data_IF_926612318893
#
_entry.id   IF_926612318893
#
_cell.length_a   1.000
_cell.length_b   1.000
_cell.length_c   1.000
_cell.angle_alpha   90.00
_cell.angle_beta   90.00
_cell.angle_gamma   90.00
#
_symmetry.space_group_name_H-M   'P 1'
#
loop_
_entity.id
_entity.type
_entity.pdbx_description
1 polymer ?
#
# COMPACT_ATOMS: atom_id res chain seq x y z
N UNK A 1 -34.10 -27.82 9.22
CA UNK A 1 -33.00 -27.76 10.49
C UNK A 1 -32.87 -26.69 11.18
N UNK A 2 -32.77 -27.13 12.48
CA UNK A 2 -32.94 -26.31 13.93
C UNK A 2 -31.48 -25.40 13.73
N UNK A 3 -31.13 -24.20 14.13
CA UNK A 3 -30.37 -23.62 13.66
C UNK A 3 -29.59 -23.88 14.94
N UNK A 4 -29.94 -24.22 16.24
CA UNK A 4 -28.82 -24.86 17.59
C UNK A 4 -28.08 -25.99 16.86
N UNK A 5 -28.51 -27.15 16.25
CA UNK A 5 -27.79 -27.75 15.02
C UNK A 5 -26.83 -27.49 14.29
N UNK A 6 -27.38 -26.69 13.43
CA UNK A 6 -26.10 -26.01 12.52
C UNK A 6 -25.23 -25.88 13.16
N UNK A 7 -25.25 -24.29 14.27
CA UNK A 7 -24.11 -24.06 15.06
C UNK A 7 -22.86 -24.70 15.10
N UNK A 8 -23.15 -25.43 15.87
CA UNK A 8 -21.72 -26.59 15.95
C UNK A 8 -21.13 -26.97 14.94
N UNK A 9 -21.82 -27.51 13.65
CA UNK A 9 -21.05 -27.77 12.43
C UNK A 9 -20.54 -26.75 12.37
N UNK A 10 -20.69 -25.93 11.94
CA UNK A 10 -20.79 -24.46 10.94
C UNK A 10 -19.28 -24.05 12.04
N UNK A 11 -19.41 -24.19 13.25
CA UNK A 11 -18.08 -24.14 13.99
C UNK A 11 -17.05 -24.89 13.95
N UNK A 12 -17.09 -25.69 13.64
CA UNK A 12 -15.85 -27.21 13.53
C UNK A 12 -15.76 -26.56 11.89
N UNK A 13 -16.45 -26.46 10.88
CA UNK A 13 -15.82 -26.68 9.64
C UNK A 13 -14.93 -25.24 9.78
N UNK A 14 -15.23 -24.07 10.04
CA UNK A 14 -14.36 -22.92 9.96
C UNK A 14 -12.98 -22.87 11.40
N UNK A 15 -13.13 -24.07 12.27
CA UNK A 15 -12.00 -23.72 12.90
C UNK A 15 -10.95 -25.07 12.84
N UNK A 16 -11.33 -25.89 11.41
CA UNK A 16 -10.76 -26.93 11.48
C UNK A 16 -9.76 -26.47 9.64
N UNK A 17 -10.33 -25.61 9.40
CA UNK A 17 -9.97 -24.61 8.11
C UNK A 17 -8.50 -24.28 8.02
N UNK A 18 -7.61 -24.41 7.31
CA UNK A 18 -6.72 -23.97 7.16
C UNK A 18 -6.75 -22.53 6.20
N UNK A 19 -7.57 -22.00 5.73
CA UNK A 19 -7.98 -20.86 4.60
C UNK A 19 -9.45 -20.23 5.26
N UNK A 20 -9.31 -19.34 5.01
CA UNK A 20 -10.92 -18.62 5.10
C UNK A 20 -11.75 -19.14 3.88
N UNK A 21 -13.43 -19.65 4.92
CA UNK A 21 -14.04 -20.47 4.39
C UNK A 21 -15.45 -19.51 3.81
N UNK A 22 -15.12 -19.37 2.54
CA UNK A 22 -16.65 -18.59 1.88
C UNK A 22 -17.98 -19.43 2.64
N UNK A 23 -18.55 -18.74 2.54
CA UNK A 23 -20.39 -19.02 3.04
C UNK A 23 -20.76 -19.93 1.97
N UNK A 24 -20.73 -20.26 1.20
CA UNK A 24 -21.44 -21.25 0.06
C UNK A 24 -20.92 -22.08 0.39
N UNK A 25 -19.55 -22.20 0.50
CA UNK A 25 -18.81 -23.56 0.28
C UNK A 25 -18.85 -24.13 1.92
N UNK A 26 -19.43 -23.22 2.96
CA UNK A 26 -19.90 -23.85 4.26
C UNK A 26 -21.08 -24.44 4.26
N UNK A 27 -22.50 -24.04 3.19
CA UNK A 27 -23.23 -24.57 2.99
C UNK A 27 -23.47 -26.06 1.89
N UNK A 28 -22.38 -25.77 1.09
CA UNK A 28 -22.77 -27.21 -0.08
C UNK A 28 -21.80 -28.14 1.30
N UNK A 29 -20.44 -27.65 2.13
CA UNK A 29 -20.02 -28.50 2.96
C UNK A 29 -20.87 -29.61 3.88
N UNK A 30 -21.48 -28.65 4.58
CA UNK A 30 -22.90 -29.00 5.65
C UNK A 30 -24.01 -29.86 4.67
N UNK A 31 -24.19 -29.63 3.26
CA UNK A 31 -24.99 -30.53 2.83
C UNK A 31 -24.52 -31.94 2.10
N UNK A 32 -23.10 -31.89 1.91
CA UNK A 32 -22.52 -32.77 1.51
C UNK A 32 -22.30 -34.23 2.29
N UNK A 33 -22.03 -33.46 3.91
CA UNK A 33 -21.61 -34.45 5.12
C UNK A 33 -22.73 -34.71 5.78
N UNK A 34 -23.83 -34.54 5.50
CA UNK A 34 -25.27 -34.57 6.06
C UNK A 34 -26.41 -35.42 5.24
N UNK A 35 -25.43 -36.51 4.74
CA UNK A 35 -26.43 -37.47 4.20
C UNK A 35 -27.12 -38.16 5.42
N UNK A 36 -26.94 -37.85 6.18
CA UNK A 36 -27.67 -38.16 7.18
C UNK A 36 -28.91 -37.68 7.89
N UNK A 37 -29.27 -36.53 7.76
CA UNK A 37 -30.29 -35.22 8.03
C UNK A 37 -31.37 -35.25 7.02
N UNK A 38 -32.29 -35.24 7.58
CA UNK A 38 -33.57 -34.73 6.59
C UNK A 38 -33.98 -33.77 5.82
N UNK A 39 -33.03 -32.91 6.17
CA UNK A 39 -33.45 -31.49 5.63
C UNK A 39 -32.02 -30.59 5.39
N UNK A 40 -32.28 -30.01 4.21
CA UNK A 40 -30.80 -29.27 3.80
C UNK A 40 -30.74 -27.69 4.40
N UNK A 41 -29.31 -27.86 4.52
CA UNK A 41 -28.86 -26.26 5.51
C UNK A 41 -29.01 -24.64 4.27
N UNK A 42 -29.79 -24.05 4.52
CA UNK A 42 -29.66 -22.81 3.90
C UNK A 42 -28.97 -21.90 4.37
N UNK A 43 -28.72 -21.22 3.11
CA UNK A 43 -28.17 -19.61 2.98
C UNK A 43 -27.90 -18.60 4.38
N UNK A 44 -29.30 -18.60 4.48
CA UNK A 44 -29.66 -17.73 5.52
C UNK A 44 -29.44 -18.51 6.98
N UNK A 45 -29.48 -19.51 7.19
CA UNK A 45 -29.45 -20.61 8.59
C UNK A 45 -27.88 -20.41 9.01
N UNK A 46 -27.02 -20.54 7.64
CA UNK A 46 -25.95 -20.55 7.65
C UNK A 46 -25.03 -19.01 8.32
N UNK A 47 -25.84 -18.21 7.50
CA UNK A 47 -25.13 -16.65 8.36
C UNK A 47 -25.53 -16.19 9.38
N UNK A 48 -27.05 -16.93 10.02
CA UNK A 48 -27.29 -16.65 11.29
C UNK A 48 -26.12 -17.52 12.15
N UNK A 49 -25.78 -18.95 12.07
CA UNK A 49 -25.43 -19.48 12.75
C UNK A 49 -24.00 -18.56 12.48
N UNK A 50 -23.00 -18.74 11.63
CA UNK A 50 -21.64 -17.43 12.15
C UNK A 50 -21.90 -16.33 12.72
N UNK A 51 -22.98 -15.72 12.86
CA UNK A 51 -23.28 -14.60 13.62
C UNK A 51 -22.87 -14.46 14.99
N UNK A 52 -24.00 -15.86 15.46
CA UNK A 52 -24.50 -16.36 16.47
C UNK A 52 -22.99 -16.66 17.40
N UNK A 53 -22.01 -17.42 16.56
CA UNK A 53 -20.65 -17.84 16.85
C UNK A 53 -19.87 -16.43 17.01
N UNK A 54 -20.16 -15.49 15.89
CA UNK A 54 -19.13 -14.16 16.43
C UNK A 54 -19.73 -13.60 17.59
N UNK A 55 -20.95 -13.80 17.61
CA UNK A 55 -21.19 -13.08 18.84
C UNK A 55 -20.87 -13.68 20.51
N UNK A 56 -20.89 -15.55 20.15
CA UNK A 56 -20.08 -16.45 21.57
C UNK A 56 -18.56 -15.79 21.45
N UNK A 57 -18.10 -15.73 20.74
CA UNK A 57 -16.52 -15.02 20.51
C UNK A 57 -15.84 -13.91 21.10
N UNK A 58 -16.87 -12.58 20.88
CA UNK A 58 -17.05 -11.28 20.53
C UNK A 58 -16.34 -11.23 21.84
N UNK A 59 -16.88 -11.81 23.06
CA UNK A 59 -16.52 -11.86 24.86
C UNK A 59 -15.11 -11.80 25.26
N UNK A 60 -14.54 -10.59 26.39
CA UNK A 60 -13.46 -10.45 26.26
C UNK A 60 -12.86 -12.17 26.73
N UNK A 61 -13.65 -13.36 27.47
CA UNK A 61 -13.04 -14.54 28.28
C UNK A 61 -12.57 -15.50 26.86
N UNK A 62 -12.39 -14.65 25.62
CA UNK A 62 -12.23 -15.50 24.56
C UNK A 62 -10.91 -15.40 23.80
N UNK A 63 -9.51 -15.68 23.70
CA UNK A 63 -8.38 -15.38 23.07
C UNK A 63 -8.21 -14.60 21.41
N UNK A 64 -9.63 -15.70 20.87
CA UNK A 64 -9.66 -15.42 19.27
C UNK A 64 -10.72 -15.28 19.09
N UNK A 65 -11.45 -15.23 17.91
CA UNK A 65 -12.67 -14.55 17.26
C UNK A 65 -12.58 -15.27 15.77
N UNK A 66 -14.11 -15.03 15.21
CA UNK A 66 -14.33 -15.11 13.71
C UNK A 66 -14.41 -13.84 13.51
N UNK A 67 -13.22 -13.64 11.71
CA UNK A 67 -13.32 -12.44 11.72
C UNK A 67 -13.66 -12.50 9.92
N UNK A 68 -14.38 -12.01 8.93
CA UNK A 68 -14.50 -12.06 7.46
C UNK A 68 -12.85 -11.85 7.13
N UNK A 69 -12.48 -12.71 5.95
CA UNK A 69 -11.10 -12.52 5.25
C UNK A 69 -11.53 -13.19 3.86
N UNK A 70 -11.16 -12.36 2.94
CA UNK A 70 -10.36 -13.02 1.52
C UNK A 70 -11.59 -13.27 0.79
N UNK A 71 -13.17 -13.26 1.20
CA UNK A 71 -14.50 -13.35 0.87
C UNK A 71 -15.21 -14.28 1.52
N UNK A 72 -14.49 -14.94 2.54
CA UNK A 72 -14.58 -16.33 4.17
C UNK A 72 -14.39 -15.66 5.05
N UNK A 73 -15.29 -16.75 5.88
CA UNK A 73 -14.49 -16.24 8.04
C UNK A 73 -13.90 -17.89 8.16
N UNK A 74 -12.35 -17.24 8.87
CA UNK A 74 -11.80 -17.89 9.70
C UNK A 74 -11.79 -17.36 10.83
N UNK A 75 -11.35 -18.50 11.71
CA UNK A 75 -10.62 -18.03 13.32
C UNK A 75 -9.15 -17.55 13.12
N UNK A 76 -9.44 -16.13 14.00
CA UNK A 76 -7.89 -15.85 14.30
C UNK A 76 -8.06 -14.91 15.38
N UNK A 77 -6.68 -14.77 16.25
CA UNK A 77 -6.31 -14.74 17.18
C UNK A 77 -6.74 -13.37 17.64
N UNK A 78 -6.91 -12.38 18.74
CA UNK A 78 -7.55 -11.10 18.90
C UNK A 78 -6.24 -10.22 18.76
N UNK A 79 -6.56 -8.96 18.37
CA UNK A 79 -5.46 -7.77 17.70
C UNK A 79 -4.60 -7.95 19.37
N UNK A 80 -5.32 -8.24 20.72
CA UNK A 80 -4.63 -7.66 21.78
C UNK A 80 -3.40 -8.93 22.01
N UNK A 81 -3.39 -9.83 21.59
CA UNK A 81 -2.37 -11.07 21.74
C UNK A 81 -1.38 -11.20 20.79
N UNK A 82 -1.12 -10.09 19.82
CA UNK A 82 -0.39 -10.36 18.68
C UNK A 82 1.27 -10.43 19.10
N UNK A 83 1.67 -9.65 19.92
CA UNK A 83 2.77 -9.55 20.81
C UNK A 83 3.37 -11.05 21.78
N UNK A 84 2.25 -11.95 22.07
CA UNK A 84 2.53 -12.95 22.31
C UNK A 84 2.38 -14.21 21.14
N UNK A 85 1.72 -14.06 20.25
CA UNK A 85 1.04 -14.74 19.06
C UNK A 85 2.52 -14.70 18.06
N UNK A 86 3.56 -13.74 18.04
CA UNK A 86 4.76 -13.22 17.49
C UNK A 86 5.93 -13.69 17.91
N UNK A 87 5.84 -13.85 18.76
CA UNK A 87 7.33 -14.97 19.88
C UNK A 87 6.96 -16.67 19.26
N UNK A 88 5.97 -17.15 18.73
CA UNK A 88 5.38 -18.40 18.65
C UNK A 88 5.97 -17.86 17.02
N UNK A 89 5.86 -17.20 16.18
CA UNK A 89 6.31 -17.41 14.65
C UNK A 89 7.27 -17.40 14.16
N UNK A 90 8.54 -16.75 15.43
CA UNK A 90 9.77 -16.48 15.26
C UNK A 90 10.44 -15.16 14.57
N UNK A 91 11.77 -14.95 13.80
CA UNK A 91 11.88 -13.80 13.26
C UNK A 91 11.90 -14.46 11.86
N UNK A 92 11.59 -15.38 11.47
CA UNK A 92 11.62 -16.63 9.89
C UNK A 92 10.32 -16.28 9.27
N UNK A 93 9.14 -15.55 9.82
CA UNK A 93 7.59 -15.27 8.68
C UNK A 93 7.60 -13.66 8.56
N UNK A 94 8.35 -13.04 8.80
CA UNK A 94 8.42 -11.53 8.63
C UNK A 94 9.49 -11.17 7.50
N UNK A 95 9.53 -11.73 6.33
CA UNK A 95 9.83 -11.45 4.88
C UNK A 95 9.19 -10.29 4.56
N UNK A 96 8.77 -8.84 5.09
CA UNK A 96 8.45 -8.37 5.12
C UNK A 96 8.45 -8.00 3.81
N UNK A 97 7.64 -7.56 2.40
CA UNK A 97 7.76 -6.58 1.66
C UNK A 97 8.64 -5.78 1.61
N UNK A 98 9.18 -5.49 0.69
CA UNK A 98 10.45 -4.23 0.91
C UNK A 98 9.19 -3.19 0.40
N UNK A 99 9.94 -2.04 1.01
CA UNK A 99 8.79 -0.70 0.29
C UNK A 99 9.33 -0.49 -1.05
N UNK A 100 9.94 -1.01 -1.79
CA UNK A 100 9.21 -0.97 -3.04
C UNK A 100 8.43 -1.90 -4.17
N UNK A 101 8.14 -3.09 -3.29
CA UNK A 101 7.59 -4.16 -3.26
C UNK A 101 6.04 -3.69 -2.76
N UNK A 102 6.15 -3.09 -1.80
CA UNK A 102 4.90 -2.68 -1.41
C UNK A 102 4.22 -1.57 -2.09
N UNK A 103 5.04 -0.73 -2.75
CA UNK A 103 4.93 0.65 -2.72
C UNK A 103 3.75 0.25 -4.44
N UNK A 104 4.84 -0.48 -5.12
CA UNK A 104 4.01 -1.66 -6.54
C UNK A 104 2.73 -2.59 -6.24
N UNK A 105 2.78 -2.65 -4.90
CA UNK A 105 1.61 -3.42 -4.98
C UNK A 105 0.45 -2.25 -4.51
N UNK A 106 0.58 -1.20 -4.30
CA UNK A 106 -0.44 -0.64 -4.12
C UNK A 106 -0.67 -0.20 -5.01
N UNK A 107 -0.28 0.37 -6.11
CA UNK A 107 -0.01 0.91 -7.49
C UNK A 107 -1.10 -0.18 -7.85
N UNK A 108 -0.34 -1.15 -7.89
CA UNK A 108 -1.57 -2.51 -8.34
C UNK A 108 -3.31 -2.36 -7.88
N UNK A 109 -2.70 -2.35 -6.74
CA UNK A 109 -4.15 -2.29 -5.83
C UNK A 109 -5.31 -1.41 -5.95
N UNK A 110 -4.74 -0.23 -6.29
CA UNK A 110 -5.68 0.94 -6.60
C UNK A 110 -5.83 1.35 -7.89
N UNK A 111 -5.04 0.69 -9.26
CA UNK A 111 -4.99 1.06 -10.39
C UNK A 111 -5.13 0.06 -11.33
N UNK A 112 -5.71 -1.03 -10.84
CA UNK A 112 -6.16 -2.72 -11.68
C UNK A 112 -7.37 -2.62 -12.25
N UNK A 113 -7.44 -2.63 -13.12
CA UNK A 113 -6.38 -3.54 -14.29
C UNK A 113 -4.87 -2.46 -14.51
N UNK A 114 -3.76 -3.15 -14.51
CA UNK A 114 -2.94 -2.22 -14.72
C UNK A 114 -1.80 -3.20 -15.81
N UNK A 115 -0.86 -2.31 -16.40
CA UNK A 115 0.82 -2.77 -16.64
C UNK A 115 1.79 -2.62 -16.32
N UNK A 116 2.37 -3.50 -17.01
CA UNK A 116 4.03 -2.85 -16.44
C UNK A 116 4.69 -1.78 -16.49
N UNK A 117 3.99 -1.09 -17.76
CA UNK A 117 4.06 0.22 -18.31
C UNK A 117 3.52 1.20 -16.89
N UNK A 118 2.34 1.01 -17.23
CA UNK A 118 1.67 1.76 -16.20
C UNK A 118 1.95 1.86 -14.73
N UNK A 119 2.50 0.99 -14.24
CA UNK A 119 3.58 1.13 -13.37
C UNK A 119 4.47 1.73 -12.90
N UNK A 120 5.53 1.45 -13.95
CA UNK A 120 6.92 1.90 -14.46
C UNK A 120 6.69 3.63 -14.18
N UNK A 121 5.91 4.31 -14.90
CA UNK A 121 5.19 5.51 -15.55
C UNK A 121 5.09 6.16 -13.94
N UNK A 122 4.18 5.41 -12.93
CA UNK A 122 3.91 6.16 -11.45
C UNK A 122 4.79 6.03 -10.83
N UNK A 123 5.91 4.48 -10.75
CA UNK A 123 7.19 5.16 -9.61
C UNK A 123 8.07 5.79 -10.24
N UNK A 124 8.16 5.96 -11.50
CA UNK A 124 9.81 6.91 -12.35
C UNK A 124 10.53 5.71 -12.49
N UNK A 125 10.95 4.64 -11.44
CA UNK A 125 11.75 3.34 -11.90
C UNK A 125 11.27 2.01 -12.39
N UNK A 126 12.42 1.12 -12.54
CA UNK A 126 11.97 -0.04 -12.80
C UNK A 126 11.23 -1.38 -11.89
N UNK A 127 10.60 -1.86 -12.68
CA UNK A 127 9.58 -2.47 -11.53
C UNK A 127 9.64 -3.95 -11.65
N UNK A 128 10.38 -4.62 -12.23
CA UNK A 128 10.12 -6.02 -12.70
C UNK A 128 10.87 -6.76 -11.47
N UNK A 129 11.75 -6.73 -10.35
CA UNK A 129 12.38 -7.15 -9.81
C UNK A 129 10.42 -7.33 -8.32
N UNK A 130 10.22 -6.02 -8.24
CA UNK A 130 8.60 -6.24 -7.42
C UNK A 130 7.89 -6.85 -8.12
N UNK A 131 7.68 -6.89 -9.33
CA UNK A 131 5.96 -7.51 -9.49
C UNK A 131 6.61 -9.01 -10.36
N UNK A 132 7.79 -9.14 -9.91
CA UNK A 132 8.21 -10.64 -9.70
C UNK A 132 8.11 -10.94 -8.40
N UNK A 133 8.51 -10.75 -7.54
CA UNK A 133 8.51 -11.24 -6.29
C UNK A 133 6.80 -10.89 -5.93
N UNK A 134 6.06 -10.60 -6.10
CA UNK A 134 4.51 -10.44 -6.07
C UNK A 134 3.93 -11.96 -6.48
N UNK A 135 3.83 -11.70 -7.93
CA UNK A 135 3.61 -13.17 -8.36
C UNK A 135 3.93 -14.03 -7.50
N UNK A 136 5.61 -14.30 -7.12
CA UNK A 136 6.01 -15.55 -6.59
C UNK A 136 5.54 -15.35 -4.95
N UNK A 137 4.97 -14.95 -4.39
CA UNK A 137 4.04 -14.62 -3.29
C UNK A 137 2.51 -14.20 -3.38
N UNK A 138 2.26 -15.20 -4.37
CA UNK A 138 0.62 -14.97 -5.32
C UNK A 138 -0.05 -13.98 -4.88
N UNK A 139 0.34 -12.57 -4.26
CA UNK A 139 -0.19 -11.40 -4.22
C UNK A 139 -0.79 -10.70 -5.23
N UNK A 140 -0.12 -10.86 -6.50
CA UNK A 140 -1.01 -10.40 -7.73
C UNK A 140 -0.85 -11.33 -8.49
N UNK A 141 -2.19 -11.06 -9.96
CA UNK A 141 -2.32 -12.44 -10.96
C UNK A 141 -2.29 -11.33 -12.44
N UNK A 142 -1.59 -12.45 -13.32
CA UNK A 142 -2.06 -11.98 -14.67
C UNK A 142 -3.37 -12.43 -14.76
N UNK A 143 -3.99 -11.24 -15.37
CA UNK A 143 -5.56 -11.59 -15.77
C UNK A 143 -5.81 -11.26 -17.39
N UNK A 144 -4.65 -11.09 -18.16
CA UNK A 144 -4.59 -11.19 -19.39
C UNK A 144 -3.69 -10.13 -19.96
N UNK A 145 -3.78 -9.52 -21.58
CA UNK A 145 -2.90 -8.90 -21.93
C UNK A 145 -4.06 -7.68 -22.83
N UNK A 146 -3.17 -6.46 -23.00
CA UNK A 146 -4.08 -5.35 -23.56
C UNK A 146 -3.60 -5.64 -25.16
N UNK A 147 -4.56 -6.07 -25.59
CA UNK A 147 -4.29 -6.38 -27.10
C UNK A 147 -4.78 -5.33 -27.78
N UNK A 148 -4.92 -4.20 -27.39
CA UNK A 148 -5.09 -2.42 -28.34
C UNK A 148 -3.53 -2.11 -28.71
N UNK A 149 -2.87 -2.44 -27.05
CA UNK A 149 -1.33 -1.79 -27.40
C UNK A 149 -0.32 -2.60 -27.90
N UNK A 150 0.28 -2.00 -28.49
CA UNK A 150 1.90 -2.52 -29.23
C UNK A 150 2.64 -3.42 -28.28
N UNK A 151 3.14 -4.49 -28.29
CA UNK A 151 3.72 -5.04 -27.48
C UNK A 151 2.86 -6.11 -26.80
N UNK A 152 1.24 -6.13 -26.49
CA UNK A 152 0.51 -6.67 -25.87
C UNK A 152 0.83 -7.14 -24.44
N UNK A 153 1.25 -5.71 -23.84
CA UNK A 153 1.52 -5.92 -22.16
C UNK A 153 0.40 -6.27 -21.67
N UNK A 154 1.20 -7.70 -20.28
CA UNK A 154 0.06 -8.15 -19.82
C UNK A 154 -0.24 -7.41 -18.52
N UNK A 155 -1.63 -7.47 -17.80
CA UNK A 155 -2.24 -6.68 -17.37
C UNK A 155 -2.40 -7.51 -15.87
N UNK A 156 -2.18 -6.71 -14.62
CA UNK A 156 -2.12 -7.86 -13.33
C UNK A 156 -3.01 -6.72 -12.66
N UNK A 157 -3.64 -7.49 -11.83
CA UNK A 157 -4.80 -7.10 -10.43
C UNK A 157 -4.14 -7.85 -9.38
N UNK A 158 -4.87 -7.66 -8.21
CA UNK A 158 -4.54 -8.04 -7.30
C UNK A 158 -5.39 -9.47 -6.97
N UNK A 159 -4.85 -10.90 -6.94
CA UNK A 159 -5.06 -12.13 -5.91
C UNK A 159 -6.25 -12.10 -5.23
N UNK A 160 -6.89 -13.58 -5.14
CA UNK A 160 -7.46 -13.77 -3.45
C UNK A 160 -6.25 -13.82 -1.86
N UNK A 161 -4.98 -14.12 -2.65
CA UNK A 161 -4.41 -14.56 -1.74
C UNK A 161 -3.75 -12.54 -1.08
N UNK A 162 -4.00 -12.26 -1.69
CA UNK A 162 -3.92 -10.69 -1.10
C UNK A 162 -5.21 -10.23 -0.81
N UNK A 163 -5.74 -10.76 -0.89
CA UNK A 163 -7.32 -10.37 0.14
C UNK A 163 -7.52 -10.46 1.70
N UNK A 164 -7.07 -12.31 1.76
CA UNK A 164 -6.28 -13.12 2.83
C UNK A 164 -5.49 -12.18 3.31
N UNK A 165 -4.77 -11.79 2.84
CA UNK A 165 -3.23 -11.52 3.27
C UNK A 165 -3.59 -9.76 4.33
N UNK A 166 -4.26 -9.22 3.44
CA UNK A 166 -4.69 -7.49 4.33
C UNK A 166 -6.11 -7.79 4.71
N UNK A 167 -6.82 -8.80 5.16
CA UNK A 167 -8.12 -9.41 6.09
C UNK A 167 -9.10 -8.49 5.11
N UNK A 168 -9.48 -8.58 3.81
CA UNK A 168 -10.50 -7.69 3.21
C UNK A 168 -11.53 -8.56 2.18
N UNK A 169 -12.39 -8.55 1.85
CA UNK A 169 -12.95 -9.25 0.77
C UNK A 169 -12.96 -9.20 -0.28
N UNK A 170 -12.91 -7.41 -0.64
CA UNK A 170 -12.75 -7.00 -1.71
C UNK A 170 -11.63 -5.64 -2.10
N UNK A 171 -11.30 -5.37 -3.47
CA UNK A 171 -10.12 -4.45 -3.22
C UNK A 171 -10.44 -3.15 -3.29
N UNK A 172 -12.47 -2.69 -4.04
CA UNK A 172 -12.63 -1.94 -3.19
C UNK A 172 -12.83 -1.45 -1.64
N UNK A 173 -12.74 -2.04 -0.64
CA UNK A 173 -12.77 -2.01 0.86
C UNK A 173 -11.29 -1.59 1.18
N UNK A 174 -10.75 -1.51 0.56
CA UNK A 174 -8.74 -0.45 0.83
C UNK A 174 -9.79 0.88 0.88
N UNK A 175 -8.72 1.91 1.72
CA UNK A 175 -9.21 3.04 2.42
C UNK A 175 -9.09 3.93 0.47
N UNK A 176 -9.82 4.80 0.75
CA UNK A 176 -10.19 5.67 -0.77
C UNK A 176 -9.12 6.83 -0.08
N UNK A 177 -8.07 6.81 -1.31
CA UNK A 177 -6.77 7.41 -1.69
C UNK A 177 -7.42 9.21 -1.23
N UNK A 178 -8.19 9.69 -1.27
CA UNK A 178 -8.77 10.85 -0.38
C UNK A 178 -8.87 11.24 1.10
N UNK A 179 -8.95 9.65 1.35
CA UNK A 179 -9.61 9.93 2.87
C UNK A 179 -8.51 9.68 3.27
N UNK A 180 -6.94 8.88 3.41
CA UNK A 180 -5.88 8.82 3.62
C UNK A 180 -5.44 10.57 3.96
N UNK A 181 -5.35 10.85 2.84
CA UNK A 181 -4.75 12.46 2.55
C UNK A 181 -5.29 13.46 3.86
N UNK A 182 -6.86 13.40 3.96
CA UNK A 182 -7.25 13.71 5.11
C UNK A 182 -6.88 13.52 6.53
N UNK A 183 -6.67 12.43 6.84
CA UNK A 183 -5.83 11.88 8.41
C UNK A 183 -4.25 12.40 8.09
N UNK A 184 -3.33 12.05 7.26
CA UNK A 184 -1.96 13.21 7.33
C UNK A 184 -1.76 14.11 7.71
N UNK A 185 -3.07 15.42 7.61
CA UNK A 185 -3.45 16.49 8.34
C UNK A 185 -3.08 16.74 9.33
N UNK A 186 -2.46 17.04 10.33
CA UNK A 186 -2.57 17.13 11.68
C UNK A 186 -3.28 18.19 11.58
N UNK A 187 -4.01 18.07 12.68
CA UNK A 187 -5.26 19.18 13.33
C UNK A 187 -4.25 20.08 14.03
N UNK A 188 -4.00 21.10 13.15
CA UNK A 188 -3.46 22.27 13.75
C UNK A 188 -4.88 22.91 14.43
N UNK A 189 -4.67 22.57 15.64
CA UNK A 189 -5.54 23.38 16.65
C UNK A 189 -5.63 24.98 16.55
N UNK A 190 -6.69 25.66 15.65
CA UNK A 190 -7.15 26.92 15.36
C UNK A 190 -7.03 27.30 16.90
N UNK A 191 -6.19 28.25 17.84
CA UNK A 191 -6.25 28.51 19.07
C UNK A 191 -7.19 29.93 18.50
N UNK A 192 -8.59 29.56 18.76
CA UNK A 192 -9.40 30.97 18.56
C UNK A 192 -8.64 32.28 19.66
N UNK A 193 -8.22 33.32 19.39
CA UNK A 193 -7.89 34.02 20.02
C UNK A 193 -8.76 34.26 20.98
N UNK A 194 -9.30 34.10 21.76
CA UNK A 194 -10.28 35.40 22.84
C UNK A 194 -10.44 36.70 22.71
N UNK A 195 -11.22 37.48 22.22
CA UNK A 195 -11.59 39.05 22.43
C UNK A 195 -11.33 39.02 23.56
N UNK A 196 -10.21 39.93 23.92
CA UNK A 196 -9.94 41.29 24.98
C UNK A 196 -10.41 42.46 23.64
N UNK A 197 -11.77 43.27 23.89
CA UNK A 197 -11.91 44.41 23.53
C UNK A 197 -11.15 45.64 23.68
N UNK A 198 -10.67 46.68 23.18
CA UNK A 198 -10.65 47.90 22.66
C UNK A 198 -10.92 48.56 21.54
N UNK A 199 -11.42 49.80 22.27
CA UNK A 199 -12.35 50.37 21.15
C UNK A 199 -11.29 51.27 20.15
N UNK A 200 -11.28 52.13 18.94
CA UNK A 200 -11.40 53.22 18.17
C UNK A 200 -10.95 53.13 16.86
N UNK A 201 -11.85 53.84 15.36
CA UNK A 201 -11.76 54.41 14.52
C UNK A 201 -11.80 54.08 12.93
N UNK A 202 -12.17 54.26 12.11
CA UNK A 202 -12.70 53.95 11.24
C UNK A 202 -12.30 53.72 9.99
N UNK A 203 -12.70 53.03 9.02
CA UNK A 203 -12.07 52.83 7.86
C UNK A 203 -11.95 53.47 6.24
N UNK A 204 -10.89 53.44 5.54
CA UNK A 204 -10.77 54.20 4.41
C UNK A 204 -10.33 53.12 3.59
N UNK A 205 -10.30 53.40 2.12
CA UNK A 205 -10.91 52.34 1.34
C UNK A 205 -9.86 52.18 0.21
N UNK A 206 -9.47 51.33 -0.52
CA UNK A 206 -9.17 51.37 -1.61
C UNK A 206 -7.50 50.95 -1.59
N UNK A 207 -6.89 49.98 -2.22
CA UNK A 207 -7.32 49.31 -3.65
C UNK A 207 -6.26 48.26 -3.69
N UNK A 208 -7.14 47.19 -4.75
CA UNK A 208 -6.16 45.95 -5.39
C UNK A 208 -4.51 46.60 -5.92
N UNK A 209 -3.50 46.44 -5.96
CA UNK A 209 -3.34 45.48 -7.21
C UNK A 209 -2.01 44.49 -6.93
N UNK A 210 -2.33 43.64 -8.08
CA UNK A 210 -1.50 42.81 -9.23
C UNK A 210 -0.24 42.45 -8.89
N UNK A 211 0.20 41.59 -8.94
CA UNK A 211 1.69 40.82 -9.58
C UNK A 211 3.05 40.28 -8.90
N UNK A 212 3.91 39.25 -9.02
CA UNK A 212 4.91 39.16 -9.04
C UNK A 212 5.84 38.70 -7.48
N UNK A 213 5.94 37.66 -7.09
CA UNK A 213 6.98 37.13 -5.92
C UNK A 213 8.00 36.63 -6.95
N UNK A 214 9.37 36.88 -6.34
CA UNK A 214 10.36 36.64 -7.00
C UNK A 214 10.87 36.27 -6.00
N UNK A 215 11.53 34.60 -6.36
CA UNK A 215 11.81 33.99 -5.32
C UNK A 215 13.36 33.88 -4.69
N UNK A 216 13.05 34.82 -3.90
CA UNK A 216 14.67 34.76 -2.51
C UNK A 216 14.93 33.54 -2.34
N UNK A 217 16.26 33.13 -2.41
CA UNK A 217 16.97 31.98 -1.68
C UNK A 217 17.57 32.87 -0.18
N UNK A 218 16.91 32.50 1.19
CA UNK A 218 17.56 32.42 2.53
C UNK A 218 18.69 31.51 2.94
N UNK A 219 19.77 32.90 3.45
CA UNK A 219 20.97 32.01 4.24
C UNK A 219 21.15 32.34 5.14
N UNK A 220 21.64 31.57 6.42
CA UNK A 220 22.24 31.48 7.85
C UNK A 220 23.65 31.70 7.51
N UNK A 221 24.17 32.94 8.63
CA UNK A 221 25.88 32.90 8.16
C UNK A 221 26.27 32.30 9.82
N UNK A 222 27.38 31.61 10.01
CA UNK A 222 27.61 30.72 11.03
C UNK A 222 27.82 32.00 12.61
N UNK A 223 27.23 33.37 12.64
CA UNK A 223 27.11 34.00 13.69
C UNK A 223 25.63 33.78 13.64
N UNK A 224 24.34 33.29 13.10
CA UNK A 224 22.91 33.02 13.21
C UNK A 224 21.80 34.27 12.77
N UNK A 225 22.74 34.58 11.82
CA UNK A 225 22.21 36.57 10.90
C UNK A 225 21.35 35.56 10.26
N UNK A 226 20.07 36.39 9.64
CA UNK A 226 19.71 35.99 8.47
C UNK A 226 20.09 36.72 6.92
N UNK A 227 20.47 36.31 6.04
CA UNK A 227 20.51 37.29 5.01
C UNK A 227 20.30 36.59 3.63
N UNK A 228 19.57 37.62 3.03
CA UNK A 228 19.21 38.37 1.35
C UNK A 228 20.41 38.07 0.72
N UNK A 229 20.37 37.14 -0.36
CA UNK A 229 21.43 37.73 -1.59
C UNK A 229 20.35 38.09 -2.73
N UNK A 230 21.17 39.42 -3.15
CA UNK A 230 20.32 40.15 -4.20
C UNK A 230 20.98 39.59 -5.21
N UNK A 231 21.08 39.14 -6.73
CA UNK A 231 21.65 38.80 -7.38
C UNK A 231 22.33 40.40 -8.21
N UNK A 232 23.69 40.27 -7.99
CA UNK A 232 24.43 41.33 -8.92
C UNK A 232 25.26 40.28 -9.66
N UNK A 233 24.87 40.46 -11.10
CA UNK A 233 25.44 39.75 -12.11
C UNK A 233 26.39 41.49 -12.01
N UNK A 234 27.93 41.08 -11.80
CA UNK A 234 29.13 42.11 -12.57
C UNK A 234 29.96 41.55 -13.15
N UNK A 235 30.49 41.21 -14.55
CA UNK A 235 32.03 41.32 -15.20
C UNK A 235 32.62 40.50 -15.02
N UNK A 236 33.79 40.81 -16.25
CA UNK A 236 33.64 40.69 -17.53
C UNK A 236 34.04 39.84 -18.60
N UNK A 237 34.24 39.76 -19.83
CA UNK A 237 35.23 40.00 -20.89
C UNK A 237 36.10 38.61 -21.36
N UNK A 238 35.79 38.46 -22.90
CA UNK A 238 36.57 37.16 -23.67
C UNK A 238 38.16 38.07 -24.05
N UNK A 239 39.17 37.56 -23.84
CA UNK A 239 40.31 37.98 -24.11
C UNK A 239 41.87 37.12 -24.96
N UNK A 240 42.30 36.93 -25.87
CA UNK A 240 42.98 35.67 -26.35
C UNK A 240 44.26 35.80 -25.75
N UNK A 241 44.98 35.12 -25.07
CA UNK A 241 46.52 34.22 -26.25
C UNK A 241 46.95 33.22 -25.43
N UNK A 242 47.51 32.46 -26.44
CA UNK A 242 48.83 31.85 -26.68
C UNK A 242 49.64 31.47 -25.94
N UNK A 243 49.84 29.60 -26.06
CA UNK A 243 51.44 29.56 -25.77
C UNK A 243 51.83 28.51 -25.14
N UNK A 244 52.59 27.42 -25.76
CA UNK A 244 53.44 26.38 -25.34
C UNK A 244 53.16 25.55 -24.31
N UNK A 245 53.05 23.82 -24.47
CA UNK A 245 54.35 23.08 -25.14
C UNK A 245 54.85 22.41 -23.83
N UNK A 246 55.12 21.33 -24.34
CA UNK A 246 55.95 20.10 -24.21
C UNK A 246 55.17 19.09 -22.50
N UNK A 247 55.10 18.06 -22.89
CA UNK A 247 55.54 16.51 -23.08
C UNK A 247 55.89 16.02 -22.24
N UNK A 248 55.79 14.32 -22.40
CA UNK A 248 56.15 13.00 -23.10
C UNK A 248 55.05 12.17 -22.93
N UNK A 249 54.28 12.08 -23.09
CA UNK A 249 54.67 10.15 -23.76
C UNK A 249 54.70 9.01 -23.21
N UNK A 250 53.50 7.93 -23.48
CA UNK A 250 53.78 6.47 -23.41
C UNK A 250 52.94 5.86 -23.63
N UNK A 251 52.51 5.70 -25.11
CA UNK A 251 53.12 4.03 -26.12
C UNK A 251 52.60 3.30 -25.02
N UNK A 252 51.22 2.73 -25.97
CA UNK A 252 50.93 0.97 -25.75
C UNK A 252 51.68 0.77 -27.39
N UNK A 253 51.68 -0.56 -27.23
CA UNK A 253 51.08 -1.66 -27.34
C UNK A 253 51.60 -3.28 -27.32
N UNK A 254 51.29 -4.35 -28.14
CA UNK A 254 50.18 -4.54 -28.86
C UNK A 254 49.50 -6.04 -28.10
N UNK A 255 48.51 -6.72 -27.85
CA UNK A 255 47.53 -8.02 -28.87
C UNK A 255 48.31 -8.98 -28.91
N UNK A 256 47.42 -9.74 -28.00
CA UNK A 256 47.86 -11.65 -28.70
C UNK A 256 46.48 -12.40 -29.12
N UNK A 257 45.92 -12.56 -29.60
CA UNK A 257 45.04 -13.48 -30.18
C UNK A 257 45.65 -14.95 -30.42
N UNK A 258 45.53 -16.17 -29.81
CA UNK A 258 45.74 -17.52 -30.34
C UNK A 258 44.22 -18.13 -29.68
N UNK A 259 43.93 -18.89 -31.30
CA UNK A 259 42.61 -19.80 -31.21
C UNK A 259 44.14 -21.10 -30.79
N UNK A 260 42.84 -22.17 -30.72
CA UNK A 260 43.37 -23.78 -30.85
C UNK A 260 41.64 -24.64 -29.50
N UNK A 261 41.52 -25.22 -30.33
CA UNK A 261 40.74 -26.55 -29.77
C UNK A 261 39.36 -26.77 -28.58
#
# INVERSE_FOLDING_TARGET
MEITQIIPHVEALIFASDHPLPEMEIVDLLNHSQGFLEDIATLEQVQSAIEAIREKYSSEFYSFEIRPSGGGYQFLTKPAFYPTVAQLNGDKYLKKLSVAAMETLAIIAYKQPVTKGDIEAIRGVNSDYSIQKLLEKELIVITGRKEELPGKPLVYCTSKSFMDYFGINKPQDLPQIKEVLQEELPHTILIQGTNQESNGFPPQNETDPTEDEASGYYSVSETGELMIKEDSDDLPDHGNSEGNDQGSANEYPPDDKKDEE
#
